data_IF_342597757715
#
_entry.id   IF_342597757715
#
_cell.length_a   1.000
_cell.length_b   1.000
_cell.length_c   1.000
_cell.angle_alpha   90.00
_cell.angle_beta   90.00
_cell.angle_gamma   90.00
#
_symmetry.space_group_name_H-M   'P 1'
#
loop_
_entity.id
_entity.type
_entity.pdbx_description
1 polymer ?
#
# COMPACT_ATOMS: atom_id res chain seq x y z
N UNK A 1 2.18 7.52 -3.24
CA UNK A 1 4.11 7.80 -3.61
C UNK A 1 4.53 6.59 -3.73
N UNK A 2 5.78 6.77 -4.39
CA UNK A 2 6.70 5.40 -4.72
C UNK A 2 7.76 5.54 -3.42
N UNK A 3 7.73 4.13 -3.18
CA UNK A 3 8.89 3.74 -2.03
C UNK A 3 10.06 3.12 -2.42
N UNK A 4 11.43 3.55 -2.55
CA UNK A 4 12.38 3.16 -2.61
C UNK A 4 12.39 3.42 -4.26
N UNK A 5 13.86 3.14 -5.53
CA UNK A 5 14.40 3.76 -6.36
C UNK A 5 13.30 3.32 -7.46
N UNK A 6 13.31 4.17 -8.42
CA UNK A 6 12.72 3.93 -9.75
C UNK A 6 12.59 2.77 -10.77
N UNK A 7 14.57 2.62 -10.82
CA UNK A 7 15.41 2.12 -12.00
C UNK A 7 16.54 0.75 -11.37
N UNK A 8 16.49 0.95 -10.07
CA UNK A 8 16.98 -0.32 -9.37
C UNK A 8 16.18 -1.20 -8.31
N UNK A 9 15.14 -1.39 -9.17
CA UNK A 9 14.05 -2.45 -8.17
C UNK A 9 13.42 -3.54 -8.90
N UNK A 10 13.20 -4.64 -8.29
CA UNK A 10 12.73 -6.03 -8.89
C UNK A 10 11.69 -5.65 -9.23
N UNK A 11 11.65 -6.57 -10.72
CA UNK A 11 10.76 -6.03 -11.66
C UNK A 11 9.04 -6.40 -10.72
N UNK A 12 9.42 -7.44 -9.90
CA UNK A 12 8.18 -7.68 -9.18
C UNK A 12 7.70 -7.52 -7.83
N UNK A 13 8.37 -6.05 -7.79
CA UNK A 13 7.62 -5.64 -6.46
C UNK A 13 7.04 -3.86 -6.70
N UNK A 14 6.24 -3.39 -6.04
CA UNK A 14 5.93 -1.92 -5.89
C UNK A 14 5.21 -1.72 -4.72
N UNK A 15 6.20 -1.09 -4.15
CA UNK A 15 6.12 -0.48 -2.62
C UNK A 15 5.16 1.15 -2.75
N UNK A 16 3.89 0.95 -2.45
CA UNK A 16 3.61 2.56 -2.37
C UNK A 16 2.75 2.91 -1.23
N UNK A 17 2.91 4.76 -1.22
CA UNK A 17 2.36 4.71 -0.18
C UNK A 17 0.57 6.09 -0.63
N UNK A 18 -0.20 5.69 0.14
CA UNK A 18 -1.50 6.21 -0.35
C UNK A 18 -1.68 7.45 0.85
N UNK A 19 -1.12 8.68 0.34
CA UNK A 19 -1.56 9.39 1.72
C UNK A 19 -3.09 9.40 2.43
N UNK A 20 -3.33 9.34 3.35
CA UNK A 20 -4.90 9.85 4.56
C UNK A 20 -5.62 8.61 4.25
N UNK A 21 -4.83 7.54 4.07
CA UNK A 21 -5.59 5.97 4.48
C UNK A 21 -4.94 5.18 4.60
N UNK A 22 -5.00 4.36 5.45
CA UNK A 22 -4.14 3.34 6.12
C UNK A 22 -3.59 2.34 5.81
N UNK A 23 -2.66 1.48 5.80
CA UNK A 23 -2.45 0.60 4.93
C UNK A 23 -2.92 -0.81 5.46
N UNK A 24 -3.27 -0.96 6.78
CA UNK A 24 -4.14 -2.07 7.11
C UNK A 24 -5.73 -2.34 6.74
N UNK A 25 -6.11 -1.14 6.64
CA UNK A 25 -7.52 -0.48 5.86
C UNK A 25 -7.79 -0.86 4.95
N UNK A 26 -6.88 -0.45 3.96
CA UNK A 26 -6.49 -0.23 2.51
C UNK A 26 -6.48 -2.36 2.26
N UNK A 27 -5.47 -3.09 2.87
CA UNK A 27 -5.14 -4.12 2.78
C UNK A 27 -6.42 -5.12 3.16
N UNK A 28 -7.27 -4.70 3.87
CA UNK A 28 -8.76 -5.77 4.65
C UNK A 28 -9.56 -4.93 3.37
N UNK A 29 -9.74 -4.05 2.99
CA UNK A 29 -11.22 -3.93 1.60
C UNK A 29 -10.23 -4.38 0.43
N UNK A 30 -9.35 -4.35 -0.27
CA UNK A 30 -8.62 -5.30 -1.19
C UNK A 30 -9.06 -6.48 -1.30
N UNK A 31 -8.57 -7.42 -0.12
CA UNK A 31 -9.11 -8.82 0.29
C UNK A 31 -10.32 -9.39 -0.15
N UNK A 32 -11.35 -7.94 0.52
CA UNK A 32 -12.45 -8.16 0.19
C UNK A 32 -13.02 -8.30 -1.30
N UNK A 33 -12.33 -7.90 -1.99
CA UNK A 33 -12.35 -7.81 -3.46
C UNK A 33 -12.09 -9.11 -3.89
N UNK A 34 -11.16 -9.85 -3.49
CA UNK A 34 -10.30 -10.88 -4.11
C UNK A 34 -8.81 -10.21 -4.34
N UNK A 35 -8.54 -9.09 -3.91
CA UNK A 35 -7.04 -8.73 -3.96
C UNK A 35 -5.95 -8.53 -2.61
N UNK A 36 -5.11 -9.30 -2.47
CA UNK A 36 -4.19 -9.56 -1.44
C UNK A 36 -2.81 -8.88 -1.80
N UNK A 37 -2.81 -8.62 -0.83
CA UNK A 37 -1.42 -7.20 -0.82
C UNK A 37 -0.78 -7.12 0.68
N UNK A 38 0.43 -6.90 0.67
CA UNK A 38 0.88 -6.88 2.12
C UNK A 38 1.09 -5.00 2.40
N UNK A 39 0.58 -5.33 3.93
CA UNK A 39 1.17 -3.63 3.88
C UNK A 39 2.70 -3.07 5.01
N UNK A 40 3.24 -1.96 4.32
CA UNK A 40 4.27 -1.77 5.02
C UNK A 40 4.55 -1.55 6.35
N UNK A 41 2.96 -1.12 6.96
CA UNK A 41 3.08 -1.22 8.42
C UNK A 41 3.40 -2.39 9.10
N UNK A 42 4.04 -2.31 10.48
CA UNK A 42 4.86 -3.67 10.98
C UNK A 42 3.55 -4.46 11.24
N UNK A 43 3.03 -5.14 10.61
CA UNK A 43 2.30 -6.45 10.69
C UNK A 43 2.94 -7.57 11.28
N UNK A 44 3.80 -7.23 11.78
CA UNK A 44 4.52 -8.88 12.92
C UNK A 44 4.94 -8.14 14.49
N UNK A 45 4.52 -6.92 14.98
CA UNK A 45 4.90 -6.51 16.16
C UNK A 45 3.73 -6.14 16.95
N UNK A 46 4.02 -6.51 18.23
CA UNK A 46 2.90 -6.09 19.19
C UNK A 46 2.63 -4.58 19.20
N UNK A 47 3.58 -3.75 18.81
CA UNK A 47 3.70 -2.72 19.01
C UNK A 47 3.69 -1.74 17.41
N UNK A 48 2.55 -1.00 17.25
CA UNK A 48 2.32 0.21 16.40
C UNK A 48 3.58 0.83 16.10
N UNK A 49 4.80 0.51 15.67
CA UNK A 49 5.76 0.81 14.84
C UNK A 49 5.49 0.93 13.76
N UNK A 50 5.75 1.58 12.87
CA UNK A 50 6.24 2.39 11.36
C UNK A 50 7.07 1.37 11.04
N UNK A 51 7.11 0.88 9.33
CA UNK A 51 8.31 0.05 9.13
C UNK A 51 9.70 0.85 9.06
N UNK A 52 10.31 -0.15 9.82
CA UNK A 52 12.58 0.83 10.41
C UNK A 52 12.74 0.82 8.55
N UNK A 53 12.28 0.04 7.64
CA UNK A 53 12.87 0.16 6.50
C UNK A 53 12.21 1.73 5.21
N UNK A 54 11.52 1.96 5.63
CA UNK A 54 10.68 2.97 5.24
C UNK A 54 11.03 4.59 6.40
N UNK A 55 11.51 4.32 7.01
CA UNK A 55 12.46 5.17 8.26
C UNK A 55 13.51 5.65 7.90
N UNK A 56 14.14 4.54 7.62
CA UNK A 56 15.59 4.56 7.01
C UNK A 56 15.74 4.99 5.58
N UNK A 57 14.80 5.08 5.19
CA UNK A 57 14.92 5.82 3.62
C UNK A 57 13.79 6.92 3.42
N UNK A 58 13.92 7.28 4.79
CA UNK A 58 13.49 9.08 4.95
C UNK A 58 12.21 9.08 4.65
N UNK A 59 11.11 8.42 4.90
CA UNK A 59 9.86 8.68 4.49
C UNK A 59 9.12 9.29 6.27
N UNK A 60 8.18 10.14 5.92
CA UNK A 60 7.49 10.78 6.92
C UNK A 60 6.39 10.10 7.60
N UNK A 61 5.45 9.80 8.60
CA UNK A 61 5.22 9.22 9.49
C UNK A 61 3.74 8.55 8.35
N UNK A 62 2.83 9.83 8.11
CA UNK A 62 1.91 9.63 7.03
C UNK A 62 2.04 9.06 5.98
N UNK A 63 3.34 8.73 4.96
CA UNK A 63 3.50 7.75 4.22
C UNK A 63 3.48 6.79 4.86
N UNK A 64 4.20 6.43 5.68
CA UNK A 64 4.83 4.80 6.20
C UNK A 64 3.26 4.22 6.86
N UNK A 65 2.65 5.18 7.01
CA UNK A 65 0.92 4.37 7.62
C UNK A 65 0.38 3.83 6.43
N UNK A 66 0.52 4.85 5.33
CA UNK A 66 -0.55 4.33 4.01
C UNK A 66 0.34 3.16 3.50
N UNK A 67 1.22 2.79 3.51
CA UNK A 67 2.34 1.99 2.47
C UNK A 67 1.57 0.85 2.42
N UNK A 68 1.93 0.28 0.72
CA UNK A 68 1.38 -0.82 0.44
C UNK A 68 2.19 -1.38 -0.64
N UNK A 69 2.57 -2.72 -0.59
CA UNK A 69 3.50 -3.07 -1.17
C UNK A 69 2.92 -4.91 -2.09
N UNK A 70 2.88 -4.42 -3.45
CA UNK A 70 2.24 -5.32 -4.37
C UNK A 70 3.47 -6.15 -4.57
N UNK A 71 3.28 -7.68 -5.24
CA UNK A 71 4.28 -8.45 -5.25
C UNK A 71 3.88 -9.26 -6.17
N UNK A 72 4.14 -8.92 -7.60
CA UNK A 72 3.90 -9.79 -8.54
C UNK A 72 4.74 -11.47 -9.21
N UNK A 73 3.95 -12.33 -9.70
CA UNK A 73 4.42 -13.30 -9.77
C UNK A 73 4.24 -13.96 -11.25
N UNK A 74 5.43 -14.63 -11.62
CA UNK A 74 4.86 -15.54 -13.17
C UNK A 74 3.56 -15.96 -13.35
N UNK A 75 3.07 -16.28 -12.10
CA UNK A 75 1.30 -16.66 -12.54
C UNK A 75 0.14 -15.36 -12.27
N UNK A 76 0.87 -14.69 -12.44
CA UNK A 76 -0.49 -13.67 -12.24
C UNK A 76 -0.19 -12.95 -14.04
N UNK A 77 -2.06 -12.65 -14.20
CA UNK A 77 -1.96 -12.42 -15.91
C UNK A 77 -2.60 -10.57 -15.83
N UNK A 78 -2.36 -10.11 -16.93
CA UNK A 78 -2.95 -9.06 -17.36
C UNK A 78 -3.74 -8.16 -16.81
N UNK A 79 -4.42 -9.74 -16.92
CA UNK A 79 -6.48 -9.07 -16.13
C UNK A 79 -6.60 -9.13 -15.06
N UNK A 80 -5.63 -9.52 -14.68
CA UNK A 80 -5.63 -9.37 -12.97
C UNK A 80 -5.21 -8.14 -12.40
N UNK A 81 -3.94 -7.97 -13.42
CA UNK A 81 -3.85 -6.11 -12.98
C UNK A 81 -4.35 -5.23 -13.25
N UNK A 82 -5.04 -5.31 -14.41
CA UNK A 82 -6.51 -4.75 -15.14
C UNK A 82 -7.46 -4.36 -13.79
N UNK A 83 -7.88 -5.54 -13.24
CA UNK A 83 -9.19 -5.85 -12.21
C UNK A 83 -8.44 -5.08 -10.91
N UNK A 84 -6.89 -4.44 -10.31
CA UNK A 84 -6.69 -4.36 -9.53
C UNK A 84 -6.73 -3.22 -9.54
N UNK A 85 -6.23 -2.46 -11.04
CA UNK A 85 -6.40 -1.07 -11.20
C UNK A 85 -8.14 -0.22 -11.51
N UNK A 86 -8.94 -1.31 -11.49
CA UNK A 86 -10.22 -0.75 -11.49
C UNK A 86 -10.79 -0.76 -10.16
N UNK A 87 -10.39 -1.80 -9.04
CA UNK A 87 -10.68 -1.86 -7.99
C UNK A 87 -10.09 -0.84 -7.27
N UNK A 88 -9.01 -0.84 -6.92
CA UNK A 88 -8.17 0.09 -6.08
C UNK A 88 -8.48 1.81 -6.26
N UNK A 89 -8.61 2.42 -7.06
CA UNK A 89 -9.46 3.75 -6.58
C UNK A 89 -10.52 4.16 -5.78
N UNK A 90 -11.39 2.92 -5.79
CA UNK A 90 -12.49 2.89 -5.51
C UNK A 90 -12.32 2.71 -4.17
N UNK A 91 -11.19 2.11 -3.58
CA UNK A 91 -11.41 1.27 -2.35
C UNK A 91 -10.30 2.55 -1.48
N UNK A 92 -9.62 3.18 -2.60
CA UNK A 92 -8.90 4.43 -1.69
C UNK A 92 -9.91 5.46 -1.38
N UNK A 93 -10.52 5.87 -2.92
CA UNK A 93 -11.18 7.08 -2.64
C UNK A 93 -12.08 6.92 -1.03
N UNK A 94 -12.54 5.59 -0.88
CA UNK A 94 -13.68 5.19 -0.01
C UNK A 94 -13.16 5.75 1.53
N UNK A 95 -11.55 4.59 1.63
CA UNK A 95 -11.01 5.35 2.85
C UNK A 95 -10.49 6.63 3.46
N UNK A 96 -10.59 7.34 1.97
CA UNK A 96 -10.24 8.83 2.47
C UNK A 96 -11.45 9.46 2.70
N UNK A 97 -12.81 9.12 2.42
CA UNK A 97 -14.02 9.47 2.50
C UNK A 97 -14.47 9.62 4.19
N UNK A 98 -13.97 8.17 4.43
CA UNK A 98 -14.03 8.26 5.82
C UNK A 98 -12.79 8.09 7.23
N UNK A 99 -11.63 8.97 6.59
CA UNK A 99 -10.71 9.90 7.22
C UNK A 99 -10.72 11.03 7.86
N UNK A 100 -10.34 10.94 8.75
CA UNK A 100 -10.42 12.08 9.86
C UNK A 100 -9.33 12.94 9.36
N UNK A 101 -8.77 12.47 8.93
CA UNK A 101 -7.54 13.56 8.39
C UNK A 101 -7.61 13.68 6.95
N UNK A 102 -7.38 15.33 6.49
CA UNK A 102 -7.77 15.07 5.00
C UNK A 102 -6.56 16.50 5.03
N UNK A 103 -6.11 16.56 3.18
CA UNK A 103 -5.02 17.47 2.94
C UNK A 103 -5.81 18.91 3.39
N UNK A 104 -5.56 19.39 3.49
CA UNK A 104 -5.76 21.01 3.90
C UNK A 104 -5.42 21.96 2.59
#
# INVERSE_FOLDING_TARGET
MLNGPRELRSPSNLNVSFLYAEGEAIMMMLSQHGVYVSSGSACASRLLEPSHVLKAIGKSHAEMHGSISFSVSRFNTMEEIEYVLEVLPGVIKRLREMSAWKPR
#
